data_IF_426980574797
#
_entry.id   IF_426980574797
#
_cell.length_a   1.000
_cell.length_b   1.000
_cell.length_c   1.000
_cell.angle_alpha   90.00
_cell.angle_beta   90.00
_cell.angle_gamma   90.00
#
_symmetry.space_group_name_H-M   'P 1'
#
loop_
_entity.id
_entity.type
_entity.pdbx_description
1 polymer ?
#
# COMPACT_ATOMS: atom_id res chain seq x y z
N UNK A 1 21.41 -9.18 -10.89
CA UNK A 1 22.19 -9.43 -10.67
C UNK A 1 22.69 -7.91 -9.92
N UNK A 2 21.65 -7.03 -9.68
CA UNK A 2 22.57 -5.57 -8.70
C UNK A 2 21.68 -5.53 -7.58
N UNK A 3 21.11 -6.19 -7.09
CA UNK A 3 20.76 -6.62 -5.67
C UNK A 3 21.64 -7.03 -4.37
N UNK A 4 21.90 -8.33 -4.81
CA UNK A 4 22.76 -9.09 -4.29
C UNK A 4 24.25 -8.30 -3.69
N UNK A 5 24.99 -7.43 -4.85
CA UNK A 5 25.90 -6.63 -4.57
C UNK A 5 25.81 -5.46 -4.05
N UNK A 6 24.57 -4.75 -4.14
CA UNK A 6 24.17 -3.65 -3.35
C UNK A 6 24.04 -3.71 -1.80
N UNK A 7 23.48 -5.36 -1.63
CA UNK A 7 23.37 -5.76 -0.01
C UNK A 7 24.92 -6.13 0.51
N UNK A 8 25.49 -7.14 -0.30
CA UNK A 8 27.01 -7.17 0.25
C UNK A 8 27.45 -6.14 0.66
N UNK A 9 27.62 -5.08 -0.20
CA UNK A 9 28.47 -3.69 -0.15
C UNK A 9 27.93 -3.31 1.34
N UNK A 10 26.30 -3.27 1.66
CA UNK A 10 26.11 -3.22 2.81
C UNK A 10 26.36 -3.50 4.21
N UNK A 11 26.11 -4.97 4.01
CA UNK A 11 26.85 -5.92 4.99
C UNK A 11 28.18 -5.51 5.35
N UNK A 12 28.97 -5.40 4.18
CA UNK A 12 30.39 -4.70 4.39
C UNK A 12 30.48 -3.90 5.17
N UNK A 13 29.44 -2.54 5.96
CA UNK A 13 29.78 -1.72 6.59
C UNK A 13 29.79 -1.84 8.05
N UNK A 14 30.44 -1.39 9.06
CA UNK A 14 30.22 -1.80 10.34
C UNK A 14 29.26 -0.53 10.55
N UNK A 15 28.15 -1.15 10.65
CA UNK A 15 26.92 -0.55 11.22
C UNK A 15 26.54 -0.52 12.66
N UNK A 16 26.35 0.62 13.52
CA UNK A 16 25.33 0.40 14.59
C UNK A 16 24.31 -0.53 14.77
N UNK A 17 23.84 -0.79 15.69
CA UNK A 17 22.64 -1.47 15.91
C UNK A 17 21.53 -0.51 15.64
N UNK A 18 21.38 0.82 15.79
CA UNK A 18 20.23 1.62 15.63
C UNK A 18 20.27 1.85 14.08
N UNK A 19 21.63 1.76 13.75
CA UNK A 19 21.83 2.29 12.02
C UNK A 19 21.27 0.65 10.79
N UNK A 20 21.66 -0.45 11.96
CA UNK A 20 21.01 -1.66 11.09
C UNK A 20 19.76 -1.84 11.08
N UNK A 21 18.98 -1.39 12.04
CA UNK A 21 17.44 -1.80 12.44
C UNK A 21 16.68 -0.34 11.11
N UNK A 22 17.26 0.86 11.36
CA UNK A 22 16.76 1.97 10.75
C UNK A 22 17.13 1.48 8.97
N UNK A 23 18.06 1.02 8.83
CA UNK A 23 18.56 0.60 6.99
C UNK A 23 17.17 -0.25 6.61
N UNK A 24 17.20 -1.60 7.98
CA UNK A 24 16.20 -2.74 7.57
C UNK A 24 14.82 -2.09 7.52
N UNK A 25 14.16 -1.53 8.32
CA UNK A 25 13.24 -0.70 8.00
C UNK A 25 12.90 0.12 6.80
N UNK A 26 13.79 0.87 6.41
CA UNK A 26 13.70 1.17 5.19
C UNK A 26 13.77 0.01 3.67
N UNK A 27 14.52 -0.62 4.05
CA UNK A 27 14.33 -1.87 3.11
C UNK A 27 13.19 -2.70 3.21
N UNK A 28 12.54 -2.53 4.47
CA UNK A 28 10.89 -3.19 4.62
C UNK A 28 9.94 -2.15 3.66
N UNK A 29 9.77 -1.29 4.27
CA UNK A 29 8.88 -0.10 3.41
C UNK A 29 9.28 0.12 2.29
N UNK A 30 10.54 0.28 1.44
CA UNK A 30 10.96 -0.23 -0.07
C UNK A 30 10.19 -0.86 -0.92
N UNK A 31 10.38 -2.42 -0.05
CA UNK A 31 9.69 -3.55 -0.41
C UNK A 31 8.17 -3.67 -0.66
N UNK A 32 7.18 -3.14 0.68
CA UNK A 32 5.99 -3.44 0.66
C UNK A 32 5.84 -2.47 -0.71
N UNK A 33 6.22 -0.93 -0.72
CA UNK A 33 6.01 -0.10 -1.87
C UNK A 33 6.18 -0.60 -3.49
N UNK A 34 6.89 -1.74 -3.65
CA UNK A 34 7.14 -2.11 -4.83
C UNK A 34 6.15 -3.20 -5.17
N UNK A 35 5.64 -3.95 -3.95
CA UNK A 35 4.03 -4.80 -3.91
C UNK A 35 3.48 -3.95 -4.38
N UNK A 36 3.12 -3.16 -3.79
CA UNK A 36 1.88 -1.95 -4.09
C UNK A 36 1.70 -1.56 -5.59
N UNK A 37 2.91 -0.77 -5.93
CA UNK A 37 3.14 -0.63 -7.30
C UNK A 37 2.68 -1.86 -8.20
N UNK A 38 3.65 -3.10 -7.60
CA UNK A 38 3.59 -4.41 -8.94
C UNK A 38 1.43 -4.74 -8.80
N UNK A 39 1.16 -4.26 -7.60
CA UNK A 39 -0.59 -4.82 -7.36
C UNK A 39 -1.01 -3.81 -8.62
N UNK A 40 -0.91 -2.68 -8.56
CA UNK A 40 -1.60 -2.07 -9.92
C UNK A 40 -1.30 -2.09 -11.11
N UNK A 41 0.18 -2.12 -11.44
CA UNK A 41 0.65 -2.90 -12.75
C UNK A 41 -0.29 -3.98 -12.83
N UNK A 42 -0.29 -4.89 -12.70
CA UNK A 42 -1.11 -6.51 -12.97
C UNK A 42 -2.09 -6.26 -13.29
N UNK A 43 -2.57 -4.90 -13.44
CA UNK A 43 -4.40 -4.57 -13.32
C UNK A 43 -4.15 -3.59 -14.29
N UNK A 44 -3.25 -2.47 -14.68
CA UNK A 44 -3.58 -1.70 -15.12
C UNK A 44 -4.40 -1.57 -16.61
N UNK A 45 -4.27 -2.46 -17.59
CA UNK A 45 -4.90 -2.34 -18.85
C UNK A 45 -6.47 -3.08 -18.58
N UNK A 46 -6.48 -3.78 -17.21
CA UNK A 46 -8.16 -4.06 -16.66
C UNK A 46 -8.50 -3.06 -16.53
N UNK A 47 -8.40 -1.80 -15.57
CA UNK A 47 -8.77 -0.84 -15.43
C UNK A 47 -8.82 0.13 -16.43
N UNK A 48 -8.04 0.18 -17.56
CA UNK A 48 -7.94 0.92 -18.42
C UNK A 48 -9.79 0.33 -19.38
N UNK A 49 -9.56 -1.00 -19.74
CA UNK A 49 -11.06 -1.30 -19.91
C UNK A 49 -12.13 -0.94 -18.98
N UNK A 50 -12.33 -1.03 -17.99
CA UNK A 50 -12.88 -0.46 -17.15
C UNK A 50 -13.61 1.13 -17.28
N UNK A 51 -12.64 1.86 -17.74
CA UNK A 51 -12.77 3.25 -18.05
C UNK A 51 -13.50 3.65 -19.47
N UNK A 52 -13.12 2.37 -20.53
CA UNK A 52 -13.92 2.55 -21.68
C UNK A 52 -15.00 1.61 -21.40
N UNK A 53 -15.56 1.03 -20.87
CA UNK A 53 -17.04 0.43 -20.41
C UNK A 53 -18.04 1.15 -20.46
N UNK A 54 -18.87 0.75 -21.12
CA UNK A 54 -20.40 1.30 -20.87
C UNK A 54 -21.31 0.74 -20.34
N UNK A 55 -20.58 -0.29 -19.36
CA UNK A 55 -21.52 -1.05 -18.23
C UNK A 55 -21.43 -0.16 -16.79
N UNK A 56 -22.88 0.11 -16.95
CA UNK A 56 -23.24 0.68 -15.17
C UNK A 56 -22.55 0.27 -14.12
N UNK A 57 -22.61 -0.87 -14.30
CA UNK A 57 -22.03 -1.68 -13.29
C UNK A 57 -20.70 -1.57 -12.80
N UNK A 58 -19.76 -1.78 -14.03
CA UNK A 58 -18.72 -1.82 -14.05
C UNK A 58 -18.13 -0.30 -14.40
N UNK A 59 -19.23 0.73 -14.29
CA UNK A 59 -18.41 2.19 -13.77
C UNK A 59 -18.98 2.59 -12.77
N UNK A 60 -19.72 2.26 -11.81
CA UNK A 60 -19.98 2.16 -10.33
C UNK A 60 -18.76 1.45 -9.69
N UNK A 61 -18.35 0.40 -9.96
CA UNK A 61 -17.32 -0.49 -9.32
C UNK A 61 -16.19 0.66 -9.44
N UNK A 62 -15.46 1.05 -10.64
CA UNK A 62 -14.50 1.53 -10.89
C UNK A 62 -14.69 3.17 -9.91
N UNK A 63 -15.89 3.75 -9.72
CA UNK A 63 -15.76 4.70 -8.67
C UNK A 63 -15.51 4.43 -7.80
N UNK A 64 -16.24 3.51 -7.04
CA UNK A 64 -16.31 2.76 -5.78
C UNK A 64 -14.57 2.56 -5.35
N UNK A 65 -13.91 1.53 -6.14
CA UNK A 65 -12.26 1.65 -5.86
C UNK A 65 -11.62 2.83 -6.11
N UNK A 66 -12.00 3.79 -7.16
CA UNK A 66 -11.38 5.04 -6.55
C UNK A 66 -11.51 5.92 -5.81
N UNK A 67 -12.84 6.36 -5.22
CA UNK A 67 -13.02 7.39 -3.97
C UNK A 67 -12.41 6.71 -3.14
N UNK A 68 -12.36 5.34 -2.41
CA UNK A 68 -12.06 4.77 -2.20
C UNK A 68 -9.92 4.75 -1.49
N UNK A 69 -9.76 4.49 -2.77
CA UNK A 69 -8.24 4.43 -2.91
C UNK A 69 -7.48 5.66 -3.10
N UNK A 70 -8.21 6.83 -3.56
CA UNK A 70 -7.74 8.20 -3.47
C UNK A 70 -7.99 8.63 -1.66
N UNK A 71 -8.97 8.34 -0.85
CA UNK A 71 -8.84 8.68 0.36
C UNK A 71 -7.72 7.78 1.33
N UNK A 72 -7.39 6.68 1.24
CA UNK A 72 -6.05 5.98 1.72
C UNK A 72 -5.10 6.63 1.20
N UNK A 73 -4.77 7.03 -0.11
CA UNK A 73 -3.70 7.35 -0.55
C UNK A 73 -3.63 8.68 0.06
N UNK A 74 -4.25 9.69 0.38
CA UNK A 74 -4.26 11.02 1.10
C UNK A 74 -3.80 10.96 3.01
N UNK A 75 -4.57 10.06 3.30
CA UNK A 75 -4.22 9.36 4.63
C UNK A 75 -2.92 9.07 4.65
N UNK A 76 -2.28 7.80 3.61
CA UNK A 76 -0.89 7.66 3.65
C UNK A 76 -0.06 9.15 3.76
N UNK A 77 -0.18 9.38 2.81
CA UNK A 77 0.24 11.09 2.37
C UNK A 77 0.58 11.72 3.73
N UNK A 78 -0.66 12.24 4.51
CA UNK A 78 -1.06 12.99 5.77
C UNK A 78 0.23 12.07 6.87
N UNK A 79 0.17 10.99 7.10
CA UNK A 79 0.51 10.59 7.80
C UNK A 79 2.05 10.32 7.48
N UNK A 80 2.97 10.11 6.57
CA UNK A 80 4.08 10.20 6.26
C UNK A 80 4.80 11.11 6.71
N UNK A 81 3.98 12.48 6.42
CA UNK A 81 4.06 13.57 6.78
C UNK A 81 4.36 14.50 8.12
N UNK A 82 3.17 13.99 8.53
CA UNK A 82 2.33 14.31 10.26
C UNK A 82 3.71 14.24 10.92
N UNK A 83 3.94 14.37 12.12
CA UNK A 83 5.30 14.63 13.20
C UNK A 83 4.55 13.37 14.71
N UNK A 84 3.27 13.01 14.01
CA UNK A 84 2.43 12.16 15.07
C UNK A 84 2.25 10.51 14.95
N UNK A 85 2.32 10.24 16.01
CA UNK A 85 3.13 8.72 15.87
C UNK A 85 2.08 7.64 16.12
N UNK A 86 0.85 8.21 16.04
CA UNK A 86 -0.84 7.62 15.91
C UNK A 86 -0.34 6.68 15.46
N UNK A 87 -0.77 5.42 15.59
CA UNK A 87 0.02 4.11 14.54
C UNK A 87 -1.56 3.45 14.20
N UNK A 88 -2.57 4.41 13.21
CA UNK A 88 -3.53 3.93 12.37
C UNK A 88 -3.20 2.56 11.39
N UNK A 89 -2.46 1.62 11.49
CA UNK A 89 -2.05 0.74 10.57
C UNK A 89 -3.56 -0.21 10.74
N UNK A 90 -3.81 -0.81 12.16
CA UNK A 90 -4.85 -1.66 12.67
C UNK A 90 -6.12 -1.01 11.87
N UNK A 91 -6.48 0.35 12.46
CA UNK A 91 -7.71 0.44 11.99
C UNK A 91 -7.93 0.73 10.12
N UNK A 92 -6.74 0.42 9.49
CA UNK A 92 -6.57 0.93 8.16
C UNK A 92 -6.87 -0.65 7.38
N UNK A 93 -5.88 -2.36 7.85
CA UNK A 93 -6.49 -3.08 7.84
C UNK A 93 -7.99 -3.44 8.17
N UNK A 94 -8.71 -3.11 9.05
CA UNK A 94 -9.83 -3.49 9.31
C UNK A 94 -10.67 -2.73 7.76
N UNK A 95 -10.19 -1.36 7.71
CA UNK A 95 -11.10 -0.61 6.63
C UNK A 95 -10.90 -1.54 5.62
N UNK A 96 -9.56 -1.87 4.99
CA UNK A 96 -9.24 -2.73 3.97
C UNK A 96 -10.20 -3.77 3.74
N UNK A 97 -10.07 -4.45 4.39
CA UNK A 97 -11.03 -6.02 4.52
C UNK A 97 -12.46 -5.34 4.69
N UNK A 98 -12.62 -4.91 5.35
CA UNK A 98 -14.35 -4.52 5.31
C UNK A 98 -15.12 -3.93 3.49
N UNK A 99 -13.88 -2.76 2.99
CA UNK A 99 -14.06 -2.52 1.86
C UNK A 99 -13.82 -3.46 0.57
N UNK A 100 -13.12 -4.23 1.02
CA UNK A 100 -13.15 -5.73 0.07
C UNK A 100 -14.31 -6.57 0.29
N UNK A 101 -14.54 -6.85 0.95
CA UNK A 101 -15.61 -7.44 1.42
C UNK A 101 -17.30 -7.27 0.82
N UNK A 102 -17.49 -5.89 1.52
CA UNK A 102 -18.58 -5.11 0.75
C UNK A 102 -18.46 -5.12 -0.80
N UNK A 103 -17.35 -4.38 -1.28
CA UNK A 103 -17.16 -4.49 -2.79
C UNK A 103 -17.29 -5.85 -3.87
N UNK A 104 -16.99 -6.63 -3.48
CA UNK A 104 -17.27 -8.07 -3.04
C UNK A 104 -18.73 -8.21 -3.68
N UNK A 105 -19.29 -8.42 -2.41
CA UNK A 105 -20.81 -8.27 -2.24
C UNK A 105 -21.60 -7.41 -3.25
N UNK A 106 -21.11 -6.06 -3.01
CA UNK A 106 -21.97 -5.27 -3.99
C UNK A 106 -21.74 -6.05 -5.82
N UNK A 107 -20.58 -6.29 -6.28
CA UNK A 107 -20.46 -6.86 -7.61
C UNK A 107 -21.18 -8.21 -7.36
N UNK A 108 -21.43 -9.21 -6.49
CA UNK A 108 -21.98 -9.96 -7.25
C UNK A 108 -23.63 -9.84 -6.77
N UNK A 109 -24.27 -8.98 -6.04
CA UNK A 109 -25.63 -8.75 -5.55
C UNK A 109 -25.99 -7.97 -6.66
N UNK A 110 -24.98 -7.38 -8.01
CA UNK A 110 -25.54 -6.45 -8.62
C UNK A 110 -25.45 -7.42 -10.28
N UNK A 111 -25.19 -8.22 -10.21
CA UNK A 111 -24.79 -9.53 -11.24
C UNK A 111 -26.19 -10.18 -11.53
N UNK A 112 -27.23 -9.79 -12.79
CA UNK A 112 -28.49 -10.42 -12.89
C UNK A 112 -27.79 -11.61 -13.78
N UNK A 113 -28.39 -12.90 -13.51
CA UNK A 113 -28.34 -13.90 -14.48
C UNK A 113 -28.55 -13.70 -16.09
N UNK A 114 -29.02 -12.24 -16.27
CA UNK A 114 -29.17 -12.15 -17.52
C UNK A 114 -28.43 -10.66 -18.02
N UNK A 115 -27.38 -10.21 -17.31
CA UNK A 115 -26.46 -9.47 -17.61
C UNK A 115 -24.97 -10.49 -17.85
N UNK A 116 -24.90 -10.33 -19.27
CA UNK A 116 -23.23 -10.72 -19.65
C UNK A 116 -23.02 -9.37 -19.15
N UNK A 117 -21.53 -8.86 -18.45
CA UNK A 117 -20.76 -7.73 -17.94
C UNK A 117 -20.33 -7.67 -19.10
N UNK A 118 -19.84 -6.90 -19.96
CA UNK A 118 -18.62 -6.74 -21.26
C UNK A 118 -17.36 -7.64 -20.59
N UNK A 119 -17.01 -6.90 -19.43
CA UNK A 119 -16.19 -7.82 -18.36
C UNK A 119 -16.62 -8.62 -17.45
N UNK A 120 -15.42 -9.58 -17.70
CA UNK A 120 -15.53 -10.90 -16.81
C UNK A 120 -15.70 -10.73 -15.30
N UNK A 121 -16.77 -11.20 -14.47
CA UNK A 121 -16.80 -11.16 -12.92
C UNK A 121 -15.35 -11.47 -12.38
N UNK A 122 -14.29 -12.99 -12.79
CA UNK A 122 -13.51 -13.32 -12.44
C UNK A 122 -12.07 -11.81 -12.40
N UNK A 123 -12.54 -10.95 -14.07
CA UNK A 123 -11.70 -10.21 -13.96
C UNK A 123 -11.83 -9.02 -12.88
N UNK A 124 -13.27 -8.63 -12.57
CA UNK A 124 -13.66 -7.36 -11.79
C UNK A 124 -13.30 -8.06 -10.23
N UNK A 125 -13.43 -8.92 -9.47
CA UNK A 125 -13.10 -9.70 -8.68
C UNK A 125 -11.38 -9.87 -8.07
N UNK A 126 -10.37 -9.84 -10.06
CA UNK A 126 -9.28 -9.66 -9.63
C UNK A 126 -8.75 -8.00 -9.19
N UNK A 127 -9.31 -7.37 -10.05
CA UNK A 127 -9.52 -5.81 -9.97
C UNK A 127 -9.56 -5.02 -8.72
N UNK A 128 -10.59 -5.62 -7.92
CA UNK A 128 -11.18 -5.58 -6.17
C UNK A 128 -9.72 -6.29 -5.49
N UNK A 129 -9.20 -7.57 -5.66
CA UNK A 129 -7.89 -7.85 -4.88
C UNK A 129 -6.85 -7.18 -5.06
N UNK A 130 -6.61 -6.94 -6.66
CA UNK A 130 -5.61 -5.84 -6.23
C UNK A 130 -5.50 -4.65 -6.30
N UNK A 131 -6.41 -4.13 -6.34
CA UNK A 131 -6.44 -2.37 -5.54
C UNK A 131 -6.27 -2.69 -4.35
N UNK A 132 -7.23 -3.49 -3.33
CA UNK A 132 -7.07 -3.79 -2.00
C UNK A 132 -5.49 -4.23 -1.49
N UNK A 133 -5.19 -5.08 -1.97
CA UNK A 133 -3.67 -5.86 -1.89
C UNK A 133 -2.54 -4.69 -2.51
N UNK A 134 -3.25 -3.12 -2.99
CA UNK A 134 -2.00 -2.45 -3.07
C UNK A 134 -1.85 -1.35 -2.24
N UNK A 135 -3.29 -1.24 -1.65
CA UNK A 135 -3.49 -0.01 -0.42
C UNK A 135 -3.01 -1.18 1.13
N UNK A 136 -3.13 -2.49 1.07
CA UNK A 136 -2.48 -3.43 1.91
C UNK A 136 -1.13 -3.36 2.72
N UNK A 137 -0.48 -3.03 1.20
CA UNK A 137 1.07 -3.04 1.43
C UNK A 137 1.62 -1.75 1.41
N UNK A 138 0.54 -0.97 1.30
CA UNK A 138 0.76 0.91 1.62
C UNK A 138 0.75 1.28 3.30
N UNK A 139 0.07 0.18 3.49
CA UNK A 139 -0.48 0.42 5.02
C UNK A 139 0.97 -0.19 6.11
N UNK A 140 1.21 -1.39 5.15
CA UNK A 140 2.64 -2.20 5.66
C UNK A 140 3.72 -1.27 5.64
N UNK A 141 4.18 -0.70 4.87
CA UNK A 141 5.14 0.84 4.12
C UNK A 141 4.80 1.57 5.38
N UNK A 142 3.79 2.28 6.03
CA UNK A 142 3.38 2.99 6.91
C UNK A 142 3.32 2.27 8.29
N UNK A 143 3.17 1.44 8.57
CA UNK A 143 3.86 0.93 9.81
C UNK A 143 4.85 0.74 10.22
N UNK A 144 5.89 1.11 9.09
CA UNK A 144 7.55 1.38 9.70
C UNK A 144 8.23 2.56 9.79
N UNK A 145 7.55 3.39 9.83
CA UNK A 145 7.59 5.42 9.69
C UNK A 145 7.70 4.82 11.21
N UNK A 146 6.74 4.50 11.90
CA UNK A 146 7.43 5.06 13.55
C UNK A 146 9.24 4.49 13.85
N UNK A 147 9.38 3.22 13.52
CA UNK A 147 10.58 2.44 13.98
C UNK A 147 11.75 2.82 13.02
N UNK A 148 11.12 3.84 11.77
CA UNK A 148 12.66 4.75 11.19
C UNK A 148 12.82 6.15 12.47
N UNK A 149 11.52 6.21 12.79
CA UNK A 149 11.30 8.02 13.32
C UNK A 149 12.50 7.58 14.52
N UNK A 150 12.09 6.61 15.48
CA UNK A 150 12.67 6.40 16.72
C UNK A 150 13.91 5.84 16.23
N UNK A 151 14.65 5.16 15.33
CA UNK A 151 15.74 5.04 14.72
C UNK A 151 16.30 6.08 14.54
N UNK A 152 16.17 7.42 13.92
CA UNK A 152 16.40 8.48 13.18
C UNK A 152 16.56 9.57 14.80
N UNK A 153 15.91 8.70 15.61
CA UNK A 153 16.09 10.08 17.34
C UNK A 153 17.08 9.06 18.13
N UNK A 154 17.53 8.24 17.86
CA UNK A 154 18.67 7.31 19.05
C UNK A 154 19.97 7.85 18.21
N UNK A 155 20.38 7.45 16.86
CA UNK A 155 21.31 7.84 16.27
C UNK A 155 21.28 9.91 15.99
N UNK A 156 20.69 10.22 16.20
CA UNK A 156 20.91 12.13 15.81
C UNK A 156 20.89 12.29 17.07
N UNK A 157 19.58 12.16 17.72
CA UNK A 157 19.27 12.94 19.40
C UNK A 157 20.73 12.78 20.16
N UNK A 158 20.79 11.37 20.47
CA UNK A 158 22.24 11.74 21.08
C UNK A 158 23.61 12.25 21.25
N UNK A 159 23.48 13.07 19.67
CA UNK A 159 24.66 13.96 19.54
C UNK A 159 24.42 15.29 19.51
N UNK A 160 23.19 15.37 20.28
CA UNK A 160 22.58 17.26 21.06
C UNK A 160 23.75 17.25 22.37
N UNK A 161 24.35 16.47 23.26
CA UNK A 161 24.36 15.92 24.57
C UNK A 161 25.89 15.84 24.69
N UNK A 162 26.35 15.76 23.46
CA UNK A 162 28.07 15.68 23.50
C UNK A 162 28.66 17.10 23.13
N UNK A 163 28.02 18.06 23.08
CA UNK A 163 28.54 19.44 23.20
C UNK A 163 27.84 20.63 24.04
N UNK A 164 28.13 20.10 25.43
CA UNK A 164 28.50 21.39 26.70
C UNK A 164 29.59 20.97 27.15
#
# INVERSE_FOLDING_TARGET
MKFASFYKRLQSKDLTYAESNLLAAHMIRLRSLVYAAKNMKDIVVNVQNLEESEDILVKKLLERLRNFSVGKIEEYSAFILSENDENETEKWHNDLDVFYHETIDFLYDNISEKQMTEISVSTLSNIIKKTTGCLEEMSNAASHENNIRESITEIYGNNRIKKI
#
